data_IF_908162405390
#
_entry.id   IF_908162405390
#
_cell.length_a   1.000
_cell.length_b   1.000
_cell.length_c   1.000
_cell.angle_alpha   90.00
_cell.angle_beta   90.00
_cell.angle_gamma   90.00
#
_symmetry.space_group_name_H-M   'P 1'
#
loop_
_entity.id
_entity.type
_entity.pdbx_description
1 polymer ?
#
# COMPACT_ATOMS: atom_id res chain seq x y z
N UNK A 1 -2.72 21.11 12.94
CA UNK A 1 -2.49 21.10 11.73
C UNK A 1 -3.78 20.89 10.66
N UNK A 2 -4.02 21.32 9.70
CA UNK A 2 -4.96 20.52 8.41
C UNK A 2 -4.12 20.09 7.65
N UNK A 3 -4.49 19.05 7.78
CA UNK A 3 -3.81 17.80 6.49
C UNK A 3 -4.42 17.65 5.26
N UNK A 4 -5.28 18.42 4.61
CA UNK A 4 -5.69 18.64 3.52
C UNK A 4 -4.89 18.72 2.76
N UNK A 5 -4.11 19.97 2.58
CA UNK A 5 -2.33 20.14 2.08
C UNK A 5 -1.78 19.23 1.86
N UNK A 6 -1.55 18.92 3.14
CA UNK A 6 -0.21 17.61 2.75
C UNK A 6 -0.65 16.17 2.40
N UNK A 7 -1.87 15.43 2.66
CA UNK A 7 -2.54 14.90 1.85
C UNK A 7 -2.27 14.42 0.13
N UNK A 8 -2.99 15.91 -0.15
CA UNK A 8 -3.29 16.16 -1.53
C UNK A 8 -1.48 16.43 -2.03
N UNK A 9 -0.99 17.12 -1.62
CA UNK A 9 0.60 16.27 -2.04
C UNK A 9 1.34 15.71 -1.63
N UNK A 10 0.90 14.19 -0.93
CA UNK A 10 1.75 13.25 -0.20
C UNK A 10 0.85 12.50 -2.17
N UNK A 11 -0.50 12.56 -2.29
CA UNK A 11 -1.08 11.78 -3.42
C UNK A 11 0.07 12.44 -4.85
N UNK A 12 0.01 13.17 -4.90
CA UNK A 12 0.58 13.87 -6.38
C UNK A 12 2.12 13.25 -5.91
N UNK A 13 2.83 13.51 -5.16
CA UNK A 13 3.97 12.24 -5.24
C UNK A 13 4.18 11.31 -5.77
N UNK A 14 2.63 10.48 -4.91
CA UNK A 14 2.83 9.23 -5.30
C UNK A 14 2.21 8.99 -6.80
N UNK A 15 1.30 9.46 -6.81
CA UNK A 15 1.12 9.42 -8.42
C UNK A 15 1.96 9.57 -9.68
N UNK A 16 3.15 10.17 -9.22
CA UNK A 16 4.59 10.76 -9.98
C UNK A 16 5.44 9.44 -9.96
N UNK A 17 5.39 8.91 -9.23
CA UNK A 17 6.39 7.71 -8.68
C UNK A 17 6.28 7.03 -10.24
N UNK A 18 7.35 6.46 -10.62
CA UNK A 18 7.93 6.12 -11.67
C UNK A 18 8.44 4.40 -11.28
N UNK A 19 7.34 3.52 -11.33
CA UNK A 19 8.37 2.08 -10.48
C UNK A 19 8.59 1.10 -12.06
N UNK A 20 9.32 0.73 -12.01
CA UNK A 20 9.85 -0.05 -13.28
C UNK A 20 9.64 -2.01 -13.08
N UNK A 21 9.47 -2.05 -12.41
CA UNK A 21 9.22 -3.55 -12.38
C UNK A 21 7.72 -4.02 -11.86
N UNK A 22 7.15 -4.80 -12.15
CA UNK A 22 5.70 -4.89 -11.76
C UNK A 22 5.14 -4.91 -10.35
N UNK A 23 6.25 -5.83 -9.46
CA UNK A 23 5.46 -5.44 -8.17
C UNK A 23 5.89 -4.18 -7.94
N UNK A 24 6.88 -3.24 -8.08
CA UNK A 24 6.76 -1.69 -8.06
C UNK A 24 5.40 -1.04 -8.54
N UNK A 25 5.17 -1.35 -9.61
CA UNK A 25 4.05 -0.98 -10.11
C UNK A 25 2.90 -0.77 -9.35
N UNK A 26 2.82 -2.12 -9.06
CA UNK A 26 1.28 -2.43 -8.54
C UNK A 26 1.14 -1.92 -7.20
N UNK A 27 2.33 -2.09 -6.16
CA UNK A 27 2.75 -1.89 -5.04
C UNK A 27 2.01 -0.05 -5.13
N UNK A 28 2.27 0.84 -6.23
CA UNK A 28 2.38 2.08 -6.22
C UNK A 28 0.95 2.50 -6.02
N UNK A 29 0.17 1.57 -7.32
CA UNK A 29 -1.32 1.58 -7.58
C UNK A 29 -2.17 1.63 -6.42
N UNK A 30 -1.60 0.51 -5.52
CA UNK A 30 -2.32 -0.17 -4.41
C UNK A 30 -2.08 1.23 -3.11
N UNK A 31 -0.43 2.00 -3.15
CA UNK A 31 -0.65 2.97 -1.98
C UNK A 31 -1.71 4.35 -2.60
N UNK A 32 -1.39 4.66 -3.73
CA UNK A 32 -2.49 5.43 -4.32
C UNK A 32 -4.04 5.40 -4.01
N UNK A 33 -4.34 3.79 -3.80
CA UNK A 33 -6.06 4.20 -3.52
C UNK A 33 -5.84 3.70 -1.76
N UNK A 34 -5.27 3.81 -1.69
CA UNK A 34 -5.04 3.78 -0.36
C UNK A 34 -4.74 5.16 0.62
N UNK A 35 -4.07 6.02 0.19
CA UNK A 35 -3.91 7.21 0.58
C UNK A 35 -5.28 7.93 -0.30
N UNK A 36 -5.66 7.71 -1.22
CA UNK A 36 -7.04 7.86 -1.48
C UNK A 36 -8.09 8.08 -0.65
N UNK A 37 -8.44 6.59 0.30
CA UNK A 37 -8.95 6.42 1.42
C UNK A 37 -8.69 7.12 2.73
N UNK A 38 -7.73 7.65 3.15
CA UNK A 38 -7.07 7.75 3.67
C UNK A 38 -7.19 9.53 3.82
N UNK A 39 -7.50 9.84 2.47
CA UNK A 39 -8.25 11.77 2.12
C UNK A 39 -9.21 11.66 2.70
N UNK A 40 -9.85 10.70 1.93
CA UNK A 40 -11.74 10.58 1.93
C UNK A 40 -12.04 10.27 3.31
N UNK A 41 -11.34 9.70 4.61
CA UNK A 41 -11.59 9.41 6.15
C UNK A 41 -11.17 10.81 6.82
N UNK A 42 -10.30 10.57 6.06
CA UNK A 42 -9.89 12.11 6.79
C UNK A 42 -10.84 13.59 6.80
N UNK A 43 -11.46 13.80 5.37
CA UNK A 43 -12.41 14.67 4.66
C UNK A 43 -13.87 14.72 5.82
N UNK A 44 -14.09 13.38 5.80
CA UNK A 44 -15.38 12.93 6.74
C UNK A 44 -15.43 12.70 7.97
N UNK A 45 -13.79 12.93 8.36
CA UNK A 45 -13.73 12.99 10.05
C UNK A 45 -13.65 11.82 10.89
N UNK A 46 -13.71 10.65 9.72
CA UNK A 46 -13.34 9.48 10.54
C UNK A 46 -11.79 9.14 11.23
N UNK A 47 -10.63 10.07 10.35
CA UNK A 47 -9.68 10.06 10.97
C UNK A 47 -9.00 11.24 11.23
N UNK A 48 -8.68 11.64 12.25
CA UNK A 48 -8.10 13.18 12.54
C UNK A 48 -7.17 13.52 12.54
N UNK A 49 -7.06 14.53 12.20
CA UNK A 49 -5.59 14.78 12.49
C UNK A 49 -4.33 14.65 13.88
N UNK A 50 -4.95 14.67 14.87
CA UNK A 50 -4.30 13.83 15.75
C UNK A 50 -3.56 12.35 15.06
N UNK A 51 -4.64 11.82 15.04
CA UNK A 51 -4.27 10.43 14.48
C UNK A 51 -3.21 10.54 13.23
N UNK A 52 -3.05 11.30 12.56
CA UNK A 52 -2.27 11.36 11.02
C UNK A 52 -0.97 11.70 11.90
N UNK A 53 -0.88 12.92 12.86
CA UNK A 53 0.08 13.28 13.65
C UNK A 53 1.26 11.87 14.71
N UNK A 54 0.56 11.05 14.97
CA UNK A 54 0.72 10.02 15.92
C UNK A 54 1.45 8.81 15.02
N UNK A 55 1.13 8.75 13.44
CA UNK A 55 2.04 7.91 12.83
C UNK A 55 3.36 8.18 12.30
N UNK A 56 4.25 8.04 13.73
CA UNK A 56 5.70 8.75 14.05
C UNK A 56 6.76 7.52 13.20
N UNK A 57 6.53 6.28 12.99
CA UNK A 57 7.67 5.49 12.02
C UNK A 57 6.38 4.81 10.83
N UNK A 58 7.23 4.58 9.38
CA UNK A 58 6.14 4.61 8.41
C UNK A 58 6.03 3.14 8.68
N UNK A 59 7.25 2.19 9.15
CA UNK A 59 7.18 1.10 9.98
C UNK A 59 6.43 0.42 10.49
N UNK A 60 6.21 1.10 11.99
CA UNK A 60 5.06 0.93 12.91
C UNK A 60 3.99 0.85 12.14
N UNK A 61 3.81 2.45 11.15
CA UNK A 61 2.36 2.34 10.59
C UNK A 61 2.03 1.39 9.31
N UNK A 62 3.06 0.77 8.86
CA UNK A 62 2.95 -0.40 7.84
C UNK A 62 2.23 -1.36 8.52
N UNK A 63 3.32 -1.75 9.70
CA UNK A 63 2.41 -3.33 10.34
C UNK A 63 1.29 -3.09 10.93
N UNK A 64 0.77 -1.88 11.18
CA UNK A 64 -0.29 -1.75 12.00
C UNK A 64 -1.85 -1.48 11.04
N UNK A 65 -1.16 -0.81 9.99
CA UNK A 65 -2.05 -0.64 8.77
C UNK A 65 -2.49 -1.81 7.80
N UNK A 66 -1.31 -2.76 7.75
CA UNK A 66 -1.52 -3.60 6.73
C UNK A 66 -2.44 -4.76 7.49
N UNK A 67 -2.44 -4.67 9.05
CA UNK A 67 -3.45 -5.87 9.60
C UNK A 67 -4.41 -5.42 9.64
N UNK A 68 -4.64 -3.89 9.70
CA UNK A 68 -6.32 -3.78 9.64
C UNK A 68 -6.99 -3.55 8.72
N UNK A 69 -5.89 -3.54 7.38
CA UNK A 69 -6.42 -3.63 5.93
C UNK A 69 -7.03 -4.68 5.59
N UNK A 70 -6.04 -5.89 6.05
CA UNK A 70 -5.89 -7.11 5.64
C UNK A 70 -7.62 -7.74 6.12
N UNK A 71 -8.26 -7.36 7.31
CA UNK A 71 -9.72 -7.49 7.71
C UNK A 71 -10.66 -7.09 6.76
N UNK A 72 -10.15 -5.56 5.94
CA UNK A 72 -11.72 -5.29 5.29
C UNK A 72 -11.13 -6.00 3.78
N UNK A 73 -10.69 -6.57 3.65
CA UNK A 73 -10.43 -7.48 2.28
C UNK A 73 -10.49 -7.24 0.71
N UNK A 74 -10.88 -5.72 0.41
CA UNK A 74 -11.16 -5.36 -0.64
C UNK A 74 -10.02 -4.56 -1.42
N UNK A 75 -8.66 -4.58 -0.75
CA UNK A 75 -7.79 -3.52 -1.33
C UNK A 75 -6.56 -4.32 -1.86
N UNK A 76 -6.68 -5.73 -1.91
CA UNK A 76 -5.59 -6.90 -1.93
C UNK A 76 -5.87 -7.09 -3.54
N UNK A 77 -7.08 -7.51 -4.00
CA UNK A 77 -7.44 -8.08 -5.09
C UNK A 77 -6.44 -7.97 -5.95
N UNK A 78 -6.76 -6.53 -6.65
CA UNK A 78 -6.10 -6.30 -7.92
C UNK A 78 -4.38 -6.39 -7.66
N UNK A 79 -3.90 -6.62 -6.78
CA UNK A 79 -2.25 -6.74 -6.57
C UNK A 79 -1.98 -8.02 -6.13
N UNK A 80 -3.20 -9.04 -5.70
CA UNK A 80 -2.86 -10.75 -5.33
C UNK A 80 -2.96 -10.99 -6.87
N UNK A 81 -4.07 -10.90 -7.35
CA UNK A 81 -4.29 -11.42 -8.74
C UNK A 81 -3.19 -11.17 -10.22
N UNK A 82 -2.34 -10.42 -9.89
CA UNK A 82 -1.42 -10.14 -10.67
C UNK A 82 -0.40 -11.03 -10.89
N UNK A 83 -0.06 -12.02 -11.68
CA UNK A 83 1.03 -13.40 -11.63
C UNK A 83 2.47 -12.64 -12.27
N UNK A 84 2.93 -11.10 -12.23
CA UNK A 84 4.01 -10.88 -12.46
C UNK A 84 4.22 -10.33 -10.84
N UNK A 85 3.16 -9.84 -9.94
CA UNK A 85 3.62 -9.34 -8.90
C UNK A 85 3.91 -10.74 -7.89
N UNK A 86 3.25 -11.69 -7.89
CA UNK A 86 3.21 -13.18 -7.31
C UNK A 86 4.70 -13.33 -7.52
N UNK A 87 4.79 -13.77 -9.06
CA UNK A 87 6.23 -13.86 -9.14
C UNK A 87 7.67 -13.32 -8.76
N UNK A 88 6.85 -12.24 -8.33
CA UNK A 88 8.22 -10.78 -8.22
C UNK A 88 8.48 -11.37 -6.37
N UNK A 89 7.57 -11.57 -5.88
CA UNK A 89 7.68 -11.67 -4.36
C UNK A 89 7.71 -13.39 -4.41
N UNK A 90 7.45 -13.91 -4.34
CA UNK A 90 7.46 -15.68 -4.13
C UNK A 90 8.55 -16.10 -4.48
N UNK A 91 9.05 -17.39 -3.64
CA UNK A 91 10.21 -18.30 -4.43
C UNK A 91 9.95 -18.85 -5.45
N UNK A 92 10.63 -19.84 -6.10
CA UNK A 92 10.48 -20.74 -6.99
C UNK A 92 9.48 -22.06 -6.71
N UNK A 93 9.78 -22.32 -5.30
CA UNK A 93 9.13 -23.40 -4.78
C UNK A 93 7.20 -23.52 -4.03
N UNK A 94 7.14 -21.84 -4.09
CA UNK A 94 6.22 -21.11 -3.24
C UNK A 94 5.32 -20.96 -4.47
N UNK A 95 5.57 -20.99 -6.27
CA UNK A 95 4.92 -21.02 -7.05
C UNK A 95 4.03 -22.01 -7.77
N UNK A 96 2.72 -22.23 -8.39
CA UNK A 96 2.73 -23.60 -8.87
C UNK A 96 2.28 -22.82 -10.57
N UNK A 97 2.54 -23.73 -11.68
CA UNK A 97 2.57 -23.20 -12.53
C UNK A 97 0.63 -24.11 -13.38
N UNK A 98 0.13 -23.53 -13.80
CA UNK A 98 -1.22 -23.15 -13.94
C UNK A 98 -1.75 -23.46 -15.40
N UNK A 99 -2.82 -24.34 -15.72
CA UNK A 99 -2.60 -24.35 -17.30
C UNK A 99 -2.47 -23.66 -18.49
N UNK A 100 -2.64 -22.17 -18.40
CA UNK A 100 -2.23 -21.12 -18.97
C UNK A 100 -0.25 -20.99 -19.08
N UNK A 101 0.37 -21.66 -18.11
CA UNK A 101 1.49 -21.50 -17.91
C UNK A 101 1.97 -20.01 -16.73
N UNK A 102 0.83 -19.42 -16.81
CA UNK A 102 1.12 -18.69 -15.29
C UNK A 102 1.23 -18.92 -14.21
N UNK A 103 2.37 -18.38 -12.89
CA UNK A 103 2.94 -18.76 -12.09
C UNK A 103 2.00 -18.32 -10.72
N UNK A 104 1.67 -19.33 -9.88
CA UNK A 104 0.71 -18.61 -8.77
C UNK A 104 0.82 -18.87 -7.47
N UNK A 105 0.66 -18.69 -6.34
CA UNK A 105 1.02 -19.19 -5.53
C UNK A 105 0.21 -20.59 -5.16
N UNK A 106 0.59 -21.45 -4.47
CA UNK A 106 0.48 -22.84 -4.06
C UNK A 106 -0.64 -23.00 -3.35
N UNK A 107 -1.06 -21.95 -2.17
CA UNK A 107 -2.23 -22.14 -1.43
C UNK A 107 -2.82 -20.78 -1.07
N UNK A 108 -3.97 -20.57 -0.33
CA UNK A 108 -4.39 -19.78 -0.07
C UNK A 108 -3.52 -18.40 0.85
N UNK A 109 -2.66 -19.71 2.12
CA UNK A 109 -1.92 -19.16 2.58
C UNK A 109 -0.85 -18.27 2.04
N UNK A 110 -0.20 -18.92 1.14
CA UNK A 110 0.71 -18.17 0.42
C UNK A 110 0.03 -17.04 -0.53
N UNK A 111 -1.12 -16.78 -0.70
CA UNK A 111 -1.72 -15.88 -1.77
C UNK A 111 -1.83 -14.61 -0.36
N UNK A 112 -2.15 -14.92 0.88
CA UNK A 112 -2.34 -14.32 2.27
C UNK A 112 -1.02 -13.35 2.17
N UNK A 113 0.17 -14.04 2.71
CA UNK A 113 1.44 -13.59 2.76
C UNK A 113 2.19 -12.66 1.88
N UNK A 114 1.69 -13.29 0.19
CA UNK A 114 1.93 -12.09 -0.67
C UNK A 114 1.32 -10.53 -0.64
N UNK A 115 -0.21 -10.91 -0.24
CA UNK A 115 -0.90 -9.29 0.10
C UNK A 115 -0.74 -9.01 0.99
N UNK A 116 -0.39 -9.66 2.18
CA UNK A 116 0.32 -9.21 3.70
C UNK A 116 1.53 -8.14 3.09
N UNK A 117 2.74 -8.89 2.36
CA UNK A 117 3.71 -8.16 1.81
C UNK A 117 3.12 -6.78 1.03
N UNK A 118 2.72 -6.90 -0.04
CA UNK A 118 2.07 -6.09 -0.80
C UNK A 118 1.72 -4.60 0.17
N UNK A 119 0.74 -5.24 1.06
CA UNK A 119 0.33 -4.10 1.84
C UNK A 119 0.96 -3.25 2.70
N UNK A 120 2.06 -4.03 3.24
CA UNK A 120 3.24 -3.50 4.34
C UNK A 120 4.12 -2.36 3.29
N UNK A 121 4.09 -2.83 1.95
CA UNK A 121 5.29 -2.01 0.91
C UNK A 121 4.34 -0.64 0.83
N UNK A 122 2.88 -1.16 0.37
CA UNK A 122 2.36 0.05 0.14
C UNK A 122 2.31 1.14 1.22
N UNK A 123 2.12 0.75 2.33
CA UNK A 123 1.98 1.55 3.25
C UNK A 123 2.87 2.25 4.32
N UNK A 124 4.38 1.39 3.16
CA UNK A 124 5.46 2.79 3.77
C UNK A 124 5.09 3.58 2.81
N UNK A 125 4.94 2.89 1.70
CA UNK A 125 5.44 4.16 0.30
C UNK A 125 4.04 5.54 1.13
N UNK A 126 3.13 4.79 1.36
CA UNK A 126 1.83 6.29 1.72
C UNK A 126 2.98 6.86 3.02
N UNK A 127 2.81 6.30 4.02
CA UNK A 127 3.52 7.49 5.18
C UNK A 127 4.65 8.04 5.28
N UNK A 128 5.81 7.16 4.34
CA UNK A 128 6.71 8.39 3.64
C UNK A 128 6.51 9.67 2.68
N UNK A 129 5.39 9.34 1.61
CA UNK A 129 4.78 10.70 0.91
C UNK A 129 4.39 11.56 2.30
N UNK A 130 3.51 11.25 3.23
CA UNK A 130 3.17 11.70 3.93
C UNK A 130 3.50 13.02 4.98
N UNK A 131 4.71 11.99 5.39
CA UNK A 131 5.96 12.19 6.25
C UNK A 131 6.82 13.92 5.20
N UNK A 132 7.06 13.00 4.22
CA UNK A 132 7.77 14.19 3.19
C UNK A 132 6.89 15.35 2.98
N UNK A 133 5.38 15.48 2.95
CA UNK A 133 4.68 16.40 2.64
C UNK A 133 4.26 17.26 4.04
N UNK A 134 4.37 16.48 4.85
CA UNK A 134 4.44 17.40 6.52
C UNK A 134 5.63 18.18 6.45
N UNK A 135 6.90 17.62 6.17
CA UNK A 135 8.19 18.57 6.46
C UNK A 135 8.08 19.99 5.62
N UNK A 136 7.60 19.59 4.06
CA UNK A 136 7.64 20.53 3.31
C UNK A 136 6.37 22.03 3.69
N UNK A 137 5.41 21.07 4.05
CA UNK A 137 3.98 22.03 4.17
C UNK A 137 4.72 23.25 5.71
N UNK A 138 5.39 22.57 6.75
CA UNK A 138 5.81 23.39 7.76
C UNK A 138 6.96 23.97 7.57
N UNK A 139 7.55 24.11 6.64
CA UNK A 139 8.40 25.29 6.26
C UNK A 139 8.16 26.24 5.65
#
# INVERSE_FOLDING_TARGET
>A
MDYTTVLAQAMQTLEQRKDRSAWGRGVTAYAVDMLQQIADYYKDGYISADDLATWTTAEAAALNGARDWSEYSWGGSALVYDGDIAAALCTPSELKKTRNGDRRPNSREEWLDVQARALRQAFRRVYSAIRAARQEVQQ
#
